data_IF_472226218468
#
_entry.id   IF_472226218468
#
_cell.length_a   1.000
_cell.length_b   1.000
_cell.length_c   1.000
_cell.angle_alpha   90.00
_cell.angle_beta   90.00
_cell.angle_gamma   90.00
#
_symmetry.space_group_name_H-M   'P 1'
#
loop_
_entity.id
_entity.type
_entity.pdbx_description
1 polymer ?
#
# COMPACT_ATOMS: atom_id res chain seq x y z
N UNK A 1 7.23 -25.92 -4.52
CA UNK A 1 8.13 -24.67 -4.53
C UNK A 1 7.79 -23.30 -3.50
N UNK A 2 8.02 -23.67 -2.52
CA UNK A 2 7.79 -22.41 -1.47
C UNK A 2 7.91 -21.04 -1.82
N UNK A 3 7.40 -20.35 -2.57
CA UNK A 3 7.29 -19.20 -2.86
C UNK A 3 7.14 -18.07 -1.23
N UNK A 4 8.11 -17.33 -1.34
CA UNK A 4 8.36 -16.59 0.29
C UNK A 4 7.68 -15.44 -0.62
N UNK A 5 6.13 -14.51 -0.39
CA UNK A 5 5.88 -13.29 -0.44
C UNK A 5 6.32 -12.08 0.77
N UNK A 6 5.70 -10.71 0.60
CA UNK A 6 5.02 -9.80 1.29
C UNK A 6 3.85 -9.33 1.43
N UNK A 7 3.54 -10.21 2.41
CA UNK A 7 1.55 -9.38 2.65
C UNK A 7 1.53 -7.84 2.89
N UNK A 8 1.15 -7.36 2.28
CA UNK A 8 1.05 -5.74 2.30
C UNK A 8 2.24 -4.93 2.26
N UNK A 9 3.33 -5.68 1.69
CA UNK A 9 4.65 -5.22 1.16
C UNK A 9 5.05 -5.37 2.20
N UNK A 10 4.74 -5.83 3.61
CA UNK A 10 5.55 -5.44 5.27
C UNK A 10 6.04 -6.82 5.41
N UNK A 11 5.05 -7.99 5.47
CA UNK A 11 5.35 -8.76 6.12
C UNK A 11 5.42 -10.01 6.28
N UNK A 12 6.58 -10.60 5.99
CA UNK A 12 6.65 -12.27 5.23
C UNK A 12 6.08 -13.15 5.52
N UNK A 13 5.68 -13.81 4.51
CA UNK A 13 4.98 -15.02 4.38
C UNK A 13 5.29 -15.91 3.47
N UNK A 14 4.99 -17.15 3.25
CA UNK A 14 5.24 -18.06 2.66
C UNK A 14 3.74 -18.84 2.17
N UNK A 15 3.94 -18.80 0.50
CA UNK A 15 2.68 -18.93 -0.23
C UNK A 15 2.51 -20.81 0.05
N UNK A 16 1.24 -21.21 0.68
CA UNK A 16 1.00 -22.52 0.63
C UNK A 16 0.09 -23.20 -0.92
N UNK A 17 -0.83 -22.56 -1.00
CA UNK A 17 -1.93 -22.77 -2.22
C UNK A 17 -2.13 -21.67 -2.90
N UNK A 18 -1.78 -21.53 -4.21
CA UNK A 18 -2.27 -20.63 -5.20
C UNK A 18 -3.55 -20.95 -5.98
N UNK A 19 -4.46 -20.47 -6.21
CA UNK A 19 -5.69 -20.51 -6.87
C UNK A 19 -6.09 -19.19 -7.42
N UNK A 20 -6.74 -19.21 -8.50
CA UNK A 20 -7.50 -18.43 -9.50
C UNK A 20 -8.45 -17.45 -8.83
N UNK A 21 -7.69 -16.44 -7.92
CA UNK A 21 -8.49 -15.59 -6.89
C UNK A 21 -8.06 -15.06 -5.75
N UNK A 22 -7.62 -16.48 -5.06
CA UNK A 22 -7.15 -16.70 -3.46
C UNK A 22 -5.89 -17.60 -3.48
N UNK A 23 -5.27 -17.00 -2.54
CA UNK A 23 -3.88 -17.49 -2.24
C UNK A 23 -3.88 -17.56 -0.72
N UNK A 24 -3.64 -19.04 0.07
CA UNK A 24 -3.18 -19.43 1.20
C UNK A 24 -1.97 -18.87 1.19
N UNK A 25 -1.65 -18.61 2.15
CA UNK A 25 -0.32 -17.92 2.97
C UNK A 25 -0.41 -18.36 4.53
N UNK A 26 1.04 -18.59 4.55
CA UNK A 26 1.48 -19.38 6.41
C UNK A 26 2.05 -17.60 6.73
N UNK A 27 2.32 -17.41 7.29
CA UNK A 27 2.81 -16.47 8.37
C UNK A 27 4.22 -16.69 8.65
N UNK A 28 5.11 -16.28 8.02
CA UNK A 28 6.65 -16.08 8.73
C UNK A 28 7.04 -15.38 10.30
N UNK A 29 6.38 -14.48 10.56
CA UNK A 29 6.43 -13.73 11.65
C UNK A 29 5.14 -13.18 12.21
N UNK A 30 4.92 -13.13 13.64
CA UNK A 30 3.81 -12.40 13.87
C UNK A 30 3.20 -11.00 13.48
N UNK A 31 2.61 -10.33 13.46
CA UNK A 31 1.95 -8.87 12.90
C UNK A 31 0.86 -9.02 13.07
N UNK A 32 0.45 -7.34 13.26
CA UNK A 32 -1.03 -6.86 13.20
C UNK A 32 -1.49 -6.27 12.18
N UNK A 33 -2.80 -6.96 11.98
CA UNK A 33 -3.36 -6.39 10.25
C UNK A 33 -4.52 -5.94 10.45
N UNK A 34 -5.36 -5.24 9.69
CA UNK A 34 -6.88 -4.32 9.62
C UNK A 34 -7.46 -4.94 8.53
N UNK A 35 -8.56 -5.93 9.22
CA UNK A 35 -9.02 -6.17 8.25
C UNK A 35 -10.18 -5.67 8.58
N UNK A 36 -11.57 -5.02 7.43
CA UNK A 36 -13.09 -4.24 8.12
C UNK A 36 -12.75 -3.52 8.90
N UNK A 37 -11.82 -2.94 9.42
CA UNK A 37 -11.02 -1.63 10.42
C UNK A 37 -11.13 -2.24 11.50
N UNK A 38 -11.37 -3.75 11.86
CA UNK A 38 -10.71 -4.48 13.26
C UNK A 38 -9.38 -4.75 13.24
N UNK A 39 -8.47 -4.67 14.36
CA UNK A 39 -7.36 -5.14 14.28
C UNK A 39 -7.12 -6.59 15.00
N UNK A 40 -6.61 -6.97 13.54
CA UNK A 40 -6.38 -8.53 14.26
C UNK A 40 -4.79 -9.15 14.28
N UNK A 41 -4.59 -9.68 15.44
CA UNK A 41 -3.37 -10.34 15.87
C UNK A 41 -2.94 -11.64 15.04
N UNK A 42 -2.20 -11.60 13.57
CA UNK A 42 -1.28 -12.74 13.18
C UNK A 42 -0.39 -13.71 14.12
N UNK A 43 -0.33 -14.55 13.92
CA UNK A 43 0.40 -15.39 14.81
C UNK A 43 1.60 -15.64 13.71
N UNK A 44 2.40 -16.15 14.38
CA UNK A 44 3.69 -17.03 13.00
C UNK A 44 2.73 -18.34 13.15
N UNK A 45 2.95 -18.91 12.06
CA UNK A 45 2.46 -20.08 11.50
C UNK A 45 1.10 -20.37 11.14
N UNK A 46 0.67 -19.04 11.68
CA UNK A 46 -0.80 -18.96 11.06
C UNK A 46 -1.08 -18.72 9.50
N UNK A 47 -2.00 -19.53 9.40
CA UNK A 47 -2.68 -19.46 7.49
C UNK A 47 -4.08 -18.71 7.43
N UNK A 48 -3.87 -17.92 6.55
CA UNK A 48 -4.68 -17.13 5.82
C UNK A 48 -5.54 -16.79 4.33
N UNK A 49 -6.54 -16.80 4.35
CA UNK A 49 -6.73 -16.60 2.75
C UNK A 49 -6.47 -14.87 2.37
N UNK A 50 -6.04 -14.90 1.49
CA UNK A 50 -5.94 -13.18 0.65
C UNK A 50 -5.98 -13.31 -0.43
N UNK A 51 -6.28 -12.47 -1.13
CA UNK A 51 -6.54 -11.80 -2.48
C UNK A 51 -4.75 -11.70 -2.71
N UNK A 52 -4.15 -12.25 -4.38
CA UNK A 52 -3.25 -12.21 -4.82
C UNK A 52 -2.35 -10.58 -4.76
N UNK A 53 -3.36 -9.21 -4.69
CA UNK A 53 -2.89 -8.28 -4.99
C UNK A 53 -2.10 -7.31 -3.99
N UNK A 54 -2.57 -8.14 -2.57
CA UNK A 54 -1.78 -8.13 -1.42
C UNK A 54 -0.37 -8.77 -1.25
N UNK A 55 -0.30 -9.71 -2.22
CA UNK A 55 1.62 -9.90 -2.17
C UNK A 55 1.90 -9.82 -2.79
N UNK A 56 3.07 -9.02 -2.44
CA UNK A 56 4.52 -8.85 -2.96
C UNK A 56 5.54 -9.43 -3.38
N UNK A 57 6.21 -9.35 -4.52
CA UNK A 57 7.89 -10.39 -4.58
C UNK A 57 9.09 -9.67 -3.80
N UNK A 58 8.80 -8.29 -3.20
CA UNK A 58 9.83 -7.83 -2.54
C UNK A 58 9.13 -7.36 -1.76
N UNK A 59 9.98 -6.29 -0.63
CA UNK A 59 9.81 -6.05 0.87
C UNK A 59 9.34 -4.17 -0.27
N UNK A 60 8.32 -3.78 0.40
CA UNK A 60 7.69 -2.48 -0.39
C UNK A 60 6.83 -1.32 0.87
N UNK A 61 7.76 -0.42 1.30
CA UNK A 61 7.03 0.33 2.07
C UNK A 61 6.12 1.10 1.13
N UNK A 62 5.06 1.31 2.03
CA UNK A 62 3.64 2.48 1.42
C UNK A 62 4.57 3.40 1.39
N UNK A 63 4.09 4.31 0.25
CA UNK A 63 4.45 5.80 -0.45
C UNK A 63 4.38 6.77 1.22
N UNK A 64 4.95 7.50 1.96
CA UNK A 64 4.82 8.46 2.70
C UNK A 64 3.24 9.38 2.26
N UNK A 65 2.12 8.99 3.24
CA UNK A 65 1.48 9.94 3.02
C UNK A 65 1.70 11.73 3.39
N UNK A 66 1.69 11.92 1.91
CA UNK A 66 2.17 13.77 1.90
C UNK A 66 1.51 14.30 2.52
N UNK A 67 1.70 14.41 3.64
CA UNK A 67 1.87 15.72 4.98
C UNK A 67 1.62 17.24 3.99
N UNK A 68 0.49 17.40 4.24
CA UNK A 68 0.08 19.11 4.09
C UNK A 68 0.22 19.24 2.11
N UNK A 69 -0.40 17.67 1.65
CA UNK A 69 -1.09 17.58 0.60
C UNK A 69 -2.34 18.73 -0.44
N UNK A 70 -2.83 19.35 0.67
CA UNK A 70 -3.72 20.46 0.61
C UNK A 70 -3.21 21.75 0.07
N UNK A 71 -2.10 22.38 1.31
CA UNK A 71 -1.39 23.24 1.31
C UNK A 71 -0.93 23.01 -0.22
N UNK A 72 -0.13 21.99 -0.76
CA UNK A 72 0.73 22.02 -1.98
C UNK A 72 0.05 22.04 -3.22
N UNK A 73 -1.40 21.37 -2.89
CA UNK A 73 -2.04 21.96 -4.00
C UNK A 73 -3.04 23.02 -4.39
N UNK A 74 -3.23 24.22 -3.07
CA UNK A 74 -3.70 25.70 -2.59
C UNK A 74 -2.11 26.20 -3.74
N UNK A 75 -0.93 26.09 -3.20
CA UNK A 75 -0.08 26.70 -4.14
C UNK A 75 0.31 26.41 -5.20
N UNK A 76 0.52 25.68 -5.79
CA UNK A 76 0.08 24.67 -7.35
C UNK A 76 -1.05 25.71 -8.06
N UNK A 77 -1.97 25.85 -7.69
CA UNK A 77 -3.29 26.57 -7.79
C UNK A 77 -2.92 28.14 -8.14
N UNK A 78 -2.50 28.85 -6.99
CA UNK A 78 -2.26 29.58 -7.19
C UNK A 78 -1.16 30.49 -8.18
N UNK A 79 0.15 29.87 -8.21
CA UNK A 79 0.63 29.69 -8.93
C UNK A 79 0.55 29.84 -10.07
N UNK A 80 -0.35 29.31 -11.15
CA UNK A 80 -0.86 29.15 -12.27
C UNK A 80 -1.42 30.63 -12.68
N UNK A 81 -2.99 30.46 -12.07
CA UNK A 81 -3.50 31.75 -11.49
C UNK A 81 -2.61 33.04 -11.94
N UNK A 82 -1.33 33.19 -11.19
CA UNK A 82 -1.00 34.52 -11.48
C UNK A 82 -0.40 34.46 -12.74
N UNK A 83 0.43 33.18 -13.03
CA UNK A 83 1.00 32.66 -14.49
C UNK A 83 -0.06 33.44 -15.90
N UNK A 84 -1.61 32.74 -15.30
CA UNK A 84 -2.27 33.01 -16.41
C UNK A 84 -2.71 34.29 -16.29
N UNK A 85 -2.28 35.07 -15.22
CA UNK A 85 -2.73 36.64 -15.49
C UNK A 85 -1.73 37.76 -15.84
N UNK A 86 -0.40 37.13 -15.69
CA UNK A 86 0.73 37.87 -16.01
C UNK A 86 0.62 37.68 -17.49
N UNK A 87 0.36 35.95 -18.66
CA UNK A 87 0.32 36.31 -19.38
C UNK A 87 -1.05 36.95 -19.92
N UNK A 88 -1.82 37.45 -19.21
CA UNK A 88 -3.09 38.39 -20.41
C UNK A 88 -2.99 39.65 -19.90
N UNK A 89 -2.00 40.20 -18.93
CA UNK A 89 -1.77 41.48 -19.08
C UNK A 89 -0.19 41.70 -19.92
N UNK A 90 0.43 40.60 -20.21
CA UNK A 90 1.34 41.14 -21.38
C UNK A 90 1.04 41.03 -22.94
N UNK A 91 0.03 40.70 -23.46
CA UNK A 91 -0.91 40.84 -24.48
C UNK A 91 -1.78 42.04 -24.89
#
# INVERSE_FOLDING_TARGET
>A
MDKIRYYKGLHKVKVVTESIGYYIIEAQEAFEDIVDDKKIKVKKGEQRIVTPDTLYKEMTFLPPIQEHAYELKMEKKLKHLIADQEKQNQK
#
